data_IF_474642505777
#
_entry.id   IF_474642505777
#
_cell.length_a   1.000
_cell.length_b   1.000
_cell.length_c   1.000
_cell.angle_alpha   90.00
_cell.angle_beta   90.00
_cell.angle_gamma   90.00
#
_symmetry.space_group_name_H-M   'P 1'
#
loop_
_entity.id
_entity.type
_entity.pdbx_description
1 polymer ?
#
# COMPACT_ATOMS: atom_id res chain seq x y z
N UNK A 1 0.59 -23.30 3.92
CA UNK A 1 -0.08 -22.78 2.71
C UNK A 1 1.39 -22.42 1.62
N UNK A 2 1.91 -23.00 0.89
CA UNK A 2 2.63 -23.33 0.01
C UNK A 2 2.49 -22.12 -0.82
N UNK A 3 3.07 -20.58 -0.64
CA UNK A 3 2.97 -19.85 -1.83
C UNK A 3 3.29 -19.85 -2.67
N UNK A 4 2.52 -20.73 -3.85
CA UNK A 4 2.75 -20.48 -5.29
C UNK A 4 3.03 -18.95 -5.64
N UNK A 5 4.91 -18.61 -5.70
CA UNK A 5 4.79 -17.48 -6.35
C UNK A 5 3.96 -17.70 -8.06
N UNK A 6 3.35 -16.73 -8.20
CA UNK A 6 2.73 -16.88 -9.98
C UNK A 6 4.33 -16.14 -10.69
N UNK A 7 4.89 -17.20 -11.24
CA UNK A 7 5.98 -17.30 -11.80
C UNK A 7 4.91 -16.50 -13.48
N UNK A 8 5.06 -15.07 -13.07
CA UNK A 8 4.44 -14.41 -14.70
C UNK A 8 5.63 -15.75 -15.49
N UNK A 9 4.84 -15.76 -16.42
CA UNK A 9 5.86 -16.25 -17.59
C UNK A 9 6.83 -15.39 -18.74
N UNK A 10 8.30 -15.86 -18.10
CA UNK A 10 9.38 -14.94 -18.75
C UNK A 10 8.85 -14.80 -19.95
N UNK A 11 8.42 -13.65 -20.50
CA UNK A 11 7.86 -13.56 -21.99
C UNK A 11 9.74 -13.99 -22.40
N UNK A 12 9.96 -14.60 -23.64
CA UNK A 12 11.15 -14.95 -24.17
C UNK A 12 10.83 -15.16 -25.58
N UNK A 13 10.97 -13.95 -26.22
CA UNK A 13 11.22 -13.84 -27.63
C UNK A 13 12.32 -13.70 -28.46
N UNK A 14 12.76 -15.16 -29.06
CA UNK A 14 13.79 -15.09 -29.73
C UNK A 14 13.89 -14.37 -31.20
N UNK A 15 15.19 -14.53 -31.79
CA UNK A 15 14.70 -14.08 -33.25
C UNK A 15 14.00 -15.30 -34.60
N UNK A 16 13.79 -16.36 -33.73
CA UNK A 16 13.28 -17.57 -34.35
C UNK A 16 11.89 -17.53 -34.53
N UNK A 17 11.29 -16.61 -33.18
CA UNK A 17 9.66 -16.08 -33.24
C UNK A 17 9.78 -15.37 -33.99
N UNK A 18 10.35 -14.52 -34.94
CA UNK A 18 10.01 -13.43 -35.68
C UNK A 18 10.39 -14.07 -37.47
N UNK A 19 10.00 -13.50 -38.39
CA UNK A 19 10.13 -13.65 -39.64
C UNK A 19 11.03 -12.05 -39.97
N UNK A 20 12.17 -12.49 -39.65
CA UNK A 20 13.22 -11.09 -40.11
C UNK A 20 13.61 -10.69 -41.59
N UNK A 21 12.98 -9.11 -42.12
CA UNK A 21 13.72 -9.06 -43.37
C UNK A 21 15.23 -8.68 -43.58
N UNK A 22 15.27 -7.50 -42.43
CA UNK A 22 16.27 -6.63 -42.32
C UNK A 22 16.98 -6.27 -40.67
N UNK A 23 17.88 -6.68 -40.36
CA UNK A 23 18.91 -6.98 -39.11
C UNK A 23 20.02 -5.19 -39.05
N UNK A 24 19.74 -4.33 -38.26
CA UNK A 24 20.90 -3.29 -38.54
C UNK A 24 21.09 -3.11 -36.90
N UNK A 25 22.15 -2.65 -36.81
CA UNK A 25 23.37 -2.74 -35.46
C UNK A 25 23.16 -1.52 -35.22
N UNK A 26 22.85 -1.01 -33.52
CA UNK A 26 22.99 -0.10 -33.16
C UNK A 26 24.31 0.16 -32.50
N UNK A 27 24.80 1.02 -33.17
CA UNK A 27 25.96 1.47 -32.00
C UNK A 27 26.02 2.11 -31.02
N UNK A 28 25.97 1.37 -29.99
CA UNK A 28 26.41 2.51 -28.46
C UNK A 28 27.44 2.30 -28.00
N UNK A 29 27.76 3.60 -27.90
CA UNK A 29 29.19 4.29 -27.47
C UNK A 29 30.15 3.65 -26.67
N UNK A 30 30.03 2.20 -25.53
CA UNK A 30 30.64 2.01 -24.36
C UNK A 30 30.19 0.41 -24.38
N UNK A 31 29.23 -0.20 -24.92
CA UNK A 31 29.25 -1.49 -25.04
C UNK A 31 29.48 -2.59 -25.41
N UNK A 32 30.18 -3.67 -25.17
CA UNK A 32 30.79 -5.00 -26.41
C UNK A 32 29.16 -5.68 -26.20
N UNK A 33 27.80 -5.41 -25.92
CA UNK A 33 27.40 -5.85 -26.10
C UNK A 33 26.44 -6.08 -27.56
N UNK A 34 26.29 -6.87 -28.43
CA UNK A 34 25.59 -6.32 -29.90
C UNK A 34 23.92 -6.14 -29.75
N UNK A 35 23.59 -5.45 -30.38
CA UNK A 35 22.23 -4.78 -30.49
C UNK A 35 21.31 -4.50 -32.17
N UNK A 36 20.47 -4.73 -31.88
CA UNK A 36 20.24 -4.38 -33.52
C UNK A 36 18.67 -4.16 -33.23
N UNK A 37 18.15 -3.07 -34.52
CA UNK A 37 16.76 -3.08 -35.25
C UNK A 37 16.43 -4.47 -35.98
N UNK A 38 15.62 -4.64 -35.70
CA UNK A 38 15.51 -5.84 -36.33
C UNK A 38 13.72 -5.41 -37.67
N UNK A 39 13.79 -5.02 -38.77
CA UNK A 39 12.36 -5.03 -39.76
C UNK A 39 11.99 -6.29 -39.71
N UNK A 40 10.92 -6.20 -39.36
CA UNK A 40 10.08 -7.97 -39.59
C UNK A 40 8.74 -7.91 -41.37
N UNK A 41 8.73 -9.01 -41.27
CA UNK A 41 8.27 -9.35 -42.86
C UNK A 41 6.66 -8.40 -42.34
N UNK A 42 6.11 -8.35 -41.78
CA UNK A 42 5.32 -7.11 -41.68
C UNK A 42 5.19 -5.43 -41.42
N UNK A 43 6.51 -5.58 -41.96
CA UNK A 43 7.31 -4.16 -42.24
C UNK A 43 7.52 -3.41 -40.64
N UNK A 44 7.12 -4.41 -39.55
CA UNK A 44 6.90 -3.48 -37.73
C UNK A 44 8.58 -3.70 -37.67
N UNK A 45 9.10 -2.92 -36.79
CA UNK A 45 10.74 -2.33 -36.48
C UNK A 45 10.12 -3.26 -34.74
N UNK A 46 11.55 -4.08 -34.71
CA UNK A 46 11.89 -4.37 -32.57
C UNK A 46 13.11 -4.10 -32.73
N UNK A 47 13.57 -4.06 -31.20
CA UNK A 47 14.95 -3.79 -30.48
C UNK A 47 14.84 -5.45 -30.27
N UNK A 48 16.61 -5.61 -30.90
CA UNK A 48 16.80 -6.96 -30.46
C UNK A 48 18.45 -6.63 -29.50
N UNK A 49 18.49 -7.55 -28.48
CA UNK A 49 19.74 -7.73 -27.90
C UNK A 49 20.23 -9.25 -27.74
N UNK A 50 21.49 -9.31 -27.84
CA UNK A 50 22.39 -10.05 -27.12
C UNK A 50 22.28 -10.50 -25.70
N UNK A 51 21.62 -11.26 -25.35
CA UNK A 51 21.91 -11.56 -24.00
C UNK A 51 23.95 -12.05 -23.94
N UNK A 52 23.89 -11.50 -22.40
CA UNK A 52 25.70 -11.42 -22.38
C UNK A 52 25.69 -12.98 -21.02
N UNK A 53 24.36 -13.55 -20.94
CA UNK A 53 24.47 -14.58 -20.03
C UNK A 53 24.48 -15.69 -20.87
N UNK A 54 24.73 -16.88 -20.27
CA UNK A 54 24.92 -18.69 -20.60
C UNK A 54 24.09 -18.90 -21.76
N UNK A 55 22.94 -18.33 -22.46
CA UNK A 55 22.14 -18.43 -23.54
C UNK A 55 23.35 -17.97 -24.50
N UNK A 56 23.24 -16.75 -24.78
CA UNK A 56 23.90 -15.75 -25.81
C UNK A 56 23.15 -15.75 -27.09
N UNK A 57 21.95 -15.85 -26.81
CA UNK A 57 20.54 -15.33 -27.86
C UNK A 57 20.51 -14.33 -28.00
N UNK A 58 19.81 -14.08 -29.48
CA UNK A 58 19.61 -12.52 -29.65
C UNK A 58 17.73 -12.95 -29.37
N UNK A 59 17.92 -11.89 -28.48
CA UNK A 59 16.30 -11.69 -27.69
C UNK A 59 15.82 -10.32 -27.92
N UNK A 60 14.56 -10.39 -27.99
CA UNK A 60 13.72 -8.80 -27.81
C UNK A 60 13.91 -8.11 -26.73
N UNK A 61 13.92 -7.13 -26.50
CA UNK A 61 14.43 -6.29 -25.20
C UNK A 61 13.31 -6.65 -24.11
N UNK A 62 12.14 -6.95 -24.00
CA UNK A 62 11.13 -7.26 -23.37
C UNK A 62 11.61 -8.58 -22.38
N UNK A 63 12.68 -9.68 -23.11
CA UNK A 63 13.46 -10.45 -22.50
C UNK A 63 14.22 -10.10 -21.44
N UNK A 64 14.59 -8.30 -21.12
CA UNK A 64 15.44 -8.22 -20.89
C UNK A 64 15.16 -7.22 -19.22
N UNK A 65 15.11 -7.97 -17.77
CA UNK A 65 14.82 -7.19 -16.60
C UNK A 65 15.44 -5.65 -16.93
N UNK A 66 14.13 -4.89 -16.70
CA UNK A 66 14.57 -3.16 -16.25
C UNK A 66 15.43 -2.51 -15.89
N UNK A 67 16.21 -1.82 -15.86
CA UNK A 67 17.27 -1.23 -15.11
C UNK A 67 17.54 -0.08 -15.39
N UNK A 68 17.27 1.05 -14.84
CA UNK A 68 17.47 2.52 -15.21
C UNK A 68 18.37 3.09 -15.67
N UNK A 69 19.81 2.21 -14.19
CA UNK A 69 21.00 2.98 -14.56
C UNK A 69 21.94 2.67 -16.09
N UNK A 70 20.72 1.63 -16.84
CA UNK A 70 21.86 1.70 -17.79
C UNK A 70 20.86 2.32 -18.88
N UNK A 71 22.10 2.84 -19.68
CA UNK A 71 21.98 3.87 -20.94
C UNK A 71 20.69 3.15 -21.79
N UNK A 72 20.31 1.66 -22.08
CA UNK A 72 19.32 1.41 -22.61
C UNK A 72 17.88 1.21 -21.45
N UNK A 73 18.33 1.14 -20.21
CA UNK A 73 17.28 1.02 -19.53
C UNK A 73 17.11 -0.32 -19.07
N UNK A 74 17.58 -1.65 -19.55
CA UNK A 74 17.43 -2.92 -19.61
C UNK A 74 19.18 -3.86 -19.06
N UNK A 75 18.94 -4.64 -18.53
CA UNK A 75 19.98 -5.52 -17.88
C UNK A 75 20.44 -5.93 -19.18
N UNK A 76 21.50 -6.36 -19.08
CA UNK A 76 22.73 -7.27 -20.35
C UNK A 76 22.19 -8.80 -20.19
N UNK A 77 21.48 -9.38 -19.27
CA UNK A 77 21.39 -10.78 -19.44
C UNK A 77 19.69 -10.73 -19.65
N UNK A 78 19.37 -11.67 -20.42
CA UNK A 78 17.60 -11.88 -19.95
C UNK A 78 17.45 -12.77 -19.07
N UNK A 79 15.95 -12.57 -18.73
CA UNK A 79 14.96 -12.80 -17.27
C UNK A 79 15.41 -14.24 -17.28
N UNK A 80 16.13 -15.37 -17.88
CA UNK A 80 15.69 -16.70 -17.94
C UNK A 80 17.28 -16.63 -17.34
N UNK A 81 18.46 -16.46 -18.22
CA UNK A 81 19.92 -16.53 -17.49
C UNK A 81 20.29 -15.86 -16.04
N UNK A 82 19.63 -14.29 -16.02
CA UNK A 82 19.59 -13.47 -14.76
C UNK A 82 18.65 -14.76 -13.89
N UNK A 83 17.79 -15.06 -13.65
CA UNK A 83 17.39 -16.11 -12.84
C UNK A 83 17.89 -16.81 -12.46
N UNK A 84 18.43 -17.69 -13.28
CA UNK A 84 19.40 -19.12 -12.99
C UNK A 84 20.63 -18.61 -12.27
N UNK A 85 21.25 -17.66 -13.08
CA UNK A 85 22.27 -17.08 -11.65
C UNK A 85 21.90 -16.51 -10.49
N UNK A 86 20.91 -15.92 -10.34
CA UNK A 86 20.08 -15.60 -8.98
C UNK A 86 19.83 -16.59 -7.86
N UNK A 87 19.40 -18.25 -8.53
CA UNK A 87 19.28 -19.03 -7.74
C UNK A 87 20.28 -19.78 -7.51
N UNK A 88 21.79 -20.00 -8.36
CA UNK A 88 23.05 -20.57 -8.25
C UNK A 88 23.42 -19.50 -6.79
N UNK A 89 23.44 -18.14 -7.16
CA UNK A 89 24.12 -17.49 -6.19
C UNK A 89 23.66 -17.62 -4.89
N UNK A 90 21.91 -18.20 -4.53
CA UNK A 90 21.55 -18.28 -3.53
C UNK A 90 21.69 -19.39 -2.96
N UNK A 91 22.07 -20.42 -3.99
CA UNK A 91 22.49 -22.00 -3.17
C UNK A 91 23.97 -21.61 -2.88
N UNK A 92 24.86 -20.81 -3.90
CA UNK A 92 26.05 -20.73 -2.78
C UNK A 92 25.83 -20.39 -1.47
N UNK A 93 25.49 -19.05 -1.04
CA UNK A 93 24.87 -18.31 0.27
C UNK A 93 24.54 -19.34 1.00
N UNK A 94 23.82 -20.17 0.70
CA UNK A 94 23.03 -21.13 1.74
C UNK A 94 23.81 -21.99 2.06
N UNK A 95 24.82 -22.63 1.03
CA UNK A 95 25.58 -23.90 1.35
C UNK A 95 26.83 -23.24 2.57
N UNK A 96 27.13 -22.11 2.43
CA UNK A 96 27.91 -21.06 3.26
C UNK A 96 27.82 -21.02 4.73
N UNK A 97 26.15 -20.94 4.62
CA UNK A 97 25.85 -20.59 5.86
C UNK A 97 25.97 -21.28 7.00
N UNK A 98 26.53 -20.97 7.67
CA UNK A 98 26.37 -21.95 9.66
C UNK A 98 24.54 -21.69 9.69
N UNK A 99 24.00 -22.67 10.28
CA UNK A 99 22.70 -22.44 10.74
C UNK A 99 23.22 -22.44 12.22
N UNK A 100 24.10 -22.59 13.01
CA UNK A 100 23.86 -22.17 14.02
C UNK A 100 24.69 -20.37 14.12
N UNK A 101 25.33 -20.31 13.02
CA UNK A 101 25.50 -18.41 13.10
C UNK A 101 24.59 -17.88 13.66
N UNK A 102 24.81 -16.49 14.53
CA UNK A 102 23.97 -15.57 14.96
C UNK A 102 24.58 -14.45 14.17
N UNK A 103 23.61 -13.42 14.33
CA UNK A 103 24.13 -12.13 13.37
C UNK A 103 23.23 -11.18 14.45
N UNK A 104 23.88 -9.76 14.84
CA UNK A 104 22.69 -8.78 15.12
C UNK A 104 21.84 -7.99 14.32
N UNK A 105 20.82 -7.58 14.08
CA UNK A 105 20.23 -7.57 13.11
C UNK A 105 19.85 -5.73 13.10
N UNK A 106 20.49 -4.95 12.61
CA UNK A 106 21.12 -3.55 12.48
C UNK A 106 19.59 -3.09 12.63
N UNK A 107 18.45 -3.21 12.82
CA UNK A 107 17.25 -2.50 12.92
C UNK A 107 16.33 -2.48 14.12
N UNK A 108 16.79 -3.70 14.54
CA UNK A 108 16.06 -4.19 16.14
C UNK A 108 17.32 -4.61 17.28
N UNK A 109 18.53 -4.20 16.97
CA UNK A 109 19.30 -4.78 17.24
C UNK A 109 19.12 -5.96 18.61
N UNK A 110 18.40 -6.55 18.28
CA UNK A 110 18.21 -8.19 18.61
C UNK A 110 19.07 -9.35 17.96
N UNK A 111 19.74 -9.93 18.64
CA UNK A 111 20.57 -10.84 18.23
C UNK A 111 19.98 -12.21 17.64
N UNK A 112 19.92 -13.13 16.64
CA UNK A 112 18.96 -13.84 15.89
C UNK A 112 19.79 -14.71 14.85
N UNK A 113 19.53 -15.72 14.92
CA UNK A 113 19.65 -17.12 13.73
C UNK A 113 19.82 -16.28 12.56
N UNK A 114 20.66 -16.78 11.27
CA UNK A 114 20.60 -16.91 9.92
C UNK A 114 19.71 -16.72 9.39
N UNK A 115 18.72 -18.07 9.70
CA UNK A 115 17.53 -18.06 9.14
C UNK A 115 16.60 -17.22 9.60
N UNK A 116 16.41 -16.25 10.05
CA UNK A 116 16.05 -15.34 10.36
C UNK A 116 15.97 -13.88 9.14
N UNK A 117 17.16 -14.18 8.50
CA UNK A 117 17.38 -13.56 7.59
C UNK A 117 17.13 -13.67 6.33
N UNK A 118 16.53 -12.71 5.54
CA UNK A 118 16.29 -12.46 3.99
C UNK A 118 17.42 -12.45 3.16
N UNK A 119 17.66 -13.09 1.76
CA UNK A 119 19.17 -13.00 1.47
C UNK A 119 18.24 -12.09 -0.06
N UNK A 120 19.61 -11.49 -0.93
CA UNK A 120 19.22 -11.08 -2.13
C UNK A 120 20.46 -11.58 -3.11
N UNK A 121 20.60 -12.54 -2.76
CA UNK A 121 21.66 -13.58 -3.57
C UNK A 121 22.95 -13.38 -3.30
N UNK A 122 23.92 -12.33 -3.12
CA UNK A 122 24.93 -11.94 -3.02
C UNK A 122 25.19 -11.76 -1.51
N UNK A 123 24.35 -12.17 -0.61
CA UNK A 123 24.73 -12.60 0.74
C UNK A 123 23.21 -12.37 1.92
N UNK A 124 23.08 -12.35 3.09
CA UNK A 124 22.18 -11.82 4.11
C UNK A 124 22.02 -10.76 4.35
N UNK A 125 21.22 -10.22 4.56
CA UNK A 125 21.00 -8.94 4.36
C UNK A 125 21.39 -8.52 6.10
N UNK A 126 21.36 -6.96 6.04
CA UNK A 126 22.04 -6.64 7.41
C UNK A 126 20.16 -6.77 8.60
N UNK A 127 19.16 -6.67 8.01
CA UNK A 127 18.34 -6.53 8.83
C UNK A 127 17.63 -7.87 8.66
N UNK A 128 16.73 -8.18 9.59
CA UNK A 128 15.95 -9.80 9.94
C UNK A 128 14.42 -9.33 9.23
N UNK A 129 13.91 -10.76 8.83
CA UNK A 129 13.10 -10.90 7.94
C UNK A 129 11.86 -10.36 8.18
N UNK A 130 11.50 -10.25 10.00
CA UNK A 130 10.50 -9.36 10.40
C UNK A 130 10.56 -7.56 10.08
N UNK A 131 11.78 -6.83 10.64
CA UNK A 131 12.30 -6.23 10.63
C UNK A 131 12.16 -5.46 8.66
N UNK A 132 12.66 -6.41 7.76
CA UNK A 132 12.39 -6.33 6.20
C UNK A 132 10.66 -5.94 5.85
N UNK A 133 9.91 -6.94 6.66
CA UNK A 133 8.72 -6.96 6.38
C UNK A 133 8.00 -5.37 6.77
N UNK A 134 7.93 -5.17 7.96
CA UNK A 134 7.78 -4.10 8.60
C UNK A 134 7.98 -3.17 7.44
N UNK A 135 9.24 -2.55 7.49
CA UNK A 135 9.26 -1.61 6.35
C UNK A 135 9.70 -2.06 4.56
N UNK A 136 9.01 -3.09 4.24
CA UNK A 136 8.39 -2.93 2.78
C UNK A 136 7.32 -2.45 3.02
N UNK A 137 6.14 -3.03 4.01
CA UNK A 137 4.92 -2.67 4.26
C UNK A 137 4.66 -1.29 4.62
N UNK A 138 5.22 -0.94 5.36
CA UNK A 138 5.57 1.15 5.50
C UNK A 138 5.91 1.78 4.16
N UNK A 139 6.87 1.22 3.59
CA UNK A 139 7.38 1.73 1.99
C UNK A 139 6.32 1.96 1.06
N UNK A 140 5.39 0.61 1.08
CA UNK A 140 3.71 0.80 0.04
C UNK A 140 3.05 1.30 1.01
N UNK A 141 2.77 1.58 1.87
CA UNK A 141 1.61 2.70 2.22
C UNK A 141 2.10 4.46 2.06
N UNK A 142 3.46 4.37 2.11
CA UNK A 142 3.69 5.84 1.83
C UNK A 142 3.80 5.67 0.43
N UNK A 143 4.59 4.93 -0.87
CA UNK A 143 3.67 5.16 -1.82
C UNK A 143 2.51 5.26 -2.14
N UNK A 144 1.58 4.35 -1.80
CA UNK A 144 0.21 5.06 -1.91
C UNK A 144 -0.31 5.74 -1.60
N UNK A 145 0.31 6.37 -0.18
CA UNK A 145 -0.24 7.19 0.34
C UNK A 145 0.28 8.62 -0.73
N UNK A 146 1.36 8.70 -1.45
CA UNK A 146 1.88 9.43 -2.28
C UNK A 146 0.82 9.66 -3.63
N UNK A 147 0.97 8.37 -4.11
CA UNK A 147 -0.18 8.32 -5.35
C UNK A 147 -1.40 8.97 -5.42
N UNK A 148 -1.75 9.22 -4.05
CA UNK A 148 -2.93 9.31 -4.07
C UNK A 148 -3.43 11.15 -3.41
N UNK A 149 -1.82 11.64 -3.34
CA UNK A 149 -2.01 12.86 -2.81
C UNK A 149 -2.00 12.81 -1.49
N UNK A 150 -1.83 11.74 -0.52
CA UNK A 150 -2.49 11.85 0.87
C UNK A 150 -1.01 12.06 1.79
N UNK A 151 -1.24 13.23 2.90
CA UNK A 151 -0.21 13.40 3.72
C UNK A 151 0.15 12.17 4.32
N UNK A 152 1.41 12.01 4.08
CA UNK A 152 2.59 10.99 4.82
C UNK A 152 3.43 10.94 5.23
N UNK A 153 3.27 12.40 6.59
CA UNK A 153 4.30 12.74 7.30
C UNK A 153 3.66 11.71 8.73
N UNK A 154 4.86 10.15 8.36
CA UNK A 154 4.80 8.97 9.31
C UNK A 154 6.20 9.56 9.83
N UNK A 155 6.77 10.67 9.72
CA UNK A 155 8.03 10.88 10.15
C UNK A 155 8.05 12.28 10.52
N UNK A 156 8.02 12.56 11.94
CA UNK A 156 8.01 13.78 12.61
C UNK A 156 7.18 13.83 13.58
N UNK A 157 5.96 13.70 13.35
CA UNK A 157 5.13 13.69 14.86
C UNK A 157 4.83 12.75 15.38
N UNK A 158 6.33 12.05 15.74
CA UNK A 158 6.06 10.81 16.84
C UNK A 158 5.36 9.75 16.34
N UNK A 159 5.14 9.53 14.77
CA UNK A 159 4.22 8.39 14.47
C UNK A 159 4.67 6.87 15.21
N UNK A 160 6.35 6.82 15.13
CA UNK A 160 6.40 6.02 15.94
C UNK A 160 6.70 5.37 17.38
N UNK A 161 6.37 6.58 18.32
CA UNK A 161 6.01 6.88 19.27
C UNK A 161 4.75 6.48 19.58
N UNK A 162 3.81 7.00 18.84
CA UNK A 162 2.06 6.79 18.49
C UNK A 162 2.06 5.60 18.05
N UNK A 163 2.87 5.12 17.08
CA UNK A 163 2.37 3.41 16.79
C UNK A 163 2.95 2.36 18.52
N UNK A 164 4.05 3.18 18.62
CA UNK A 164 4.81 2.44 19.91
C UNK A 164 3.50 1.84 20.78
N UNK A 165 2.99 3.18 21.25
CA UNK A 165 2.12 3.31 22.28
C UNK A 165 0.31 3.34 22.12
N UNK A 166 0.16 3.07 20.92
CA UNK A 166 -1.05 3.08 20.00
C UNK A 166 -0.62 1.66 19.52
N UNK A 167 0.09 0.92 18.79
CA UNK A 167 -0.07 -0.92 18.27
C UNK A 167 0.54 -1.21 19.56
N UNK A 168 1.12 -0.90 20.72
CA UNK A 168 1.02 -1.49 22.20
C UNK A 168 -0.01 -1.46 22.90
N UNK A 169 -0.75 -0.58 22.28
CA UNK A 169 -2.21 -0.47 23.19
C UNK A 169 -2.83 -1.15 23.31
N UNK A 170 -4.09 -1.52 24.33
CA UNK A 170 -4.83 -2.27 23.87
C UNK A 170 -5.50 -1.85 22.57
N UNK A 171 -6.93 -2.62 22.37
CA UNK A 171 -7.77 -2.41 21.72
C UNK A 171 -8.57 -1.08 22.21
N UNK A 172 -8.78 -0.10 21.88
CA UNK A 172 -9.63 1.25 22.39
C UNK A 172 -11.03 0.98 22.12
N UNK A 173 -11.70 -0.09 21.35
CA UNK A 173 -13.09 -0.48 21.57
C UNK A 173 -13.53 -1.56 22.74
N UNK A 174 -12.53 -2.44 23.04
CA UNK A 174 -12.50 -3.45 23.94
C UNK A 174 -11.24 -3.49 24.38
N UNK A 175 -10.75 -2.88 25.21
CA UNK A 175 -9.64 -2.95 26.23
C UNK A 175 -8.79 -4.11 26.07
N UNK A 176 -8.49 -4.69 24.60
CA UNK A 176 -7.93 -6.26 24.87
C UNK A 176 -6.61 -6.16 24.00
N UNK A 177 -5.50 -6.07 24.50
CA UNK A 177 -4.04 -6.51 24.03
C UNK A 177 -4.34 -7.83 23.22
N UNK A 178 -5.00 -8.39 22.84
CA UNK A 178 -5.03 -9.56 22.30
C UNK A 178 -5.46 -9.33 20.51
N UNK A 179 -4.45 -9.63 19.50
CA UNK A 179 -4.68 -9.36 18.33
C UNK A 179 -4.88 -8.37 18.09
N UNK A 180 -4.45 -7.07 18.92
CA UNK A 180 -4.44 -5.82 18.11
C UNK A 180 -3.63 -5.07 16.91
N UNK A 181 -4.59 -4.49 15.90
CA UNK A 181 -3.88 -3.92 14.68
C UNK A 181 -4.53 -2.26 14.23
N UNK A 182 -3.77 -1.62 13.93
CA UNK A 182 -4.36 -0.55 13.04
C UNK A 182 -5.31 -0.31 12.32
N UNK A 183 -6.40 0.54 12.48
CA UNK A 183 -7.39 0.79 11.65
C UNK A 183 -7.01 1.94 11.04
N UNK A 184 -7.93 2.46 9.85
CA UNK A 184 -8.39 3.88 9.70
C UNK A 184 -9.49 4.17 9.73
N UNK A 185 -9.80 5.49 10.26
CA UNK A 185 -11.66 5.81 10.68
C UNK A 185 -11.86 6.06 9.39
N UNK A 186 -11.32 6.41 8.27
CA UNK A 186 -11.53 7.33 7.00
C UNK A 186 -10.56 5.94 6.10
N UNK A 187 -10.86 4.85 6.08
CA UNK A 187 -9.87 4.13 4.92
C UNK A 187 -8.90 4.44 3.68
N UNK A 188 -8.16 4.04 3.65
CA UNK A 188 -7.41 4.41 2.77
C UNK A 188 -7.77 4.58 1.07
N UNK A 189 -8.52 3.59 1.02
CA UNK A 189 -9.30 3.42 -0.28
C UNK A 189 -10.82 4.70 -0.58
N UNK A 190 -10.65 5.39 0.52
CA UNK A 190 -11.51 6.43 0.68
C UNK A 190 -10.91 7.90 0.88
N UNK A 191 -9.54 7.87 0.29
CA UNK A 191 -9.22 9.02 0.81
C UNK A 191 -8.34 8.97 2.45
N UNK A 192 -8.63 8.86 2.89
CA UNK A 192 -8.20 8.89 4.63
C UNK A 192 -6.77 8.71 4.70
N UNK A 193 -6.15 9.74 4.79
CA UNK A 193 -4.61 9.53 5.47
C UNK A 193 -4.13 8.60 6.21
N UNK A 194 -3.21 8.57 6.16
CA UNK A 194 -2.47 7.74 7.58
C UNK A 194 -1.57 9.06 8.52
N UNK A 195 -2.27 9.40 8.96
CA UNK A 195 -2.14 10.43 10.56
C UNK A 195 -2.46 9.87 11.59
N UNK A 196 -1.92 10.70 12.81
CA UNK A 196 -2.82 10.58 14.34
C UNK A 196 -3.96 10.22 14.77
N UNK A 197 -4.93 11.32 14.05
CA UNK A 197 -6.06 11.72 13.31
C UNK A 197 -7.28 10.65 13.18
N UNK A 198 -6.79 10.06 11.96
CA UNK A 198 -7.33 8.78 11.33
C UNK A 198 -6.73 7.28 11.79
N UNK A 199 -5.63 7.03 13.21
CA UNK A 199 -5.03 6.11 13.33
C UNK A 199 -6.04 5.37 14.77
N UNK A 200 -6.50 4.18 14.39
CA UNK A 200 -6.78 3.79 16.01
C UNK A 200 -6.85 2.40 16.07
N UNK A 201 -6.26 1.88 17.54
CA UNK A 201 -6.07 0.78 18.04
C UNK A 201 -7.05 -0.14 18.10
N UNK A 202 -6.94 -1.15 17.02
CA UNK A 202 -8.29 -2.05 16.87
C UNK A 202 -8.31 -3.81 16.52
N UNK A 203 -9.00 -4.51 17.64
CA UNK A 203 -8.69 -5.77 17.43
C UNK A 203 -8.94 -6.29 15.62
N UNK A 204 -8.31 -7.23 15.56
CA UNK A 204 -7.98 -7.32 14.04
C UNK A 204 -9.45 -8.03 12.84
N UNK A 205 -10.29 -8.52 14.09
CA UNK A 205 -11.57 -9.19 14.10
C UNK A 205 -12.62 -7.77 14.10
N UNK A 206 -12.56 -7.07 14.64
CA UNK A 206 -13.42 -6.04 14.55
C UNK A 206 -13.28 -5.18 13.16
N UNK A 207 -11.56 -4.85 12.87
CA UNK A 207 -11.14 -4.28 11.53
C UNK A 207 -11.35 -5.07 10.25
N UNK A 208 -11.06 -6.30 10.60
CA UNK A 208 -11.79 -7.50 9.35
C UNK A 208 -13.31 -7.12 9.07
N UNK A 209 -14.07 -6.81 10.29
CA UNK A 209 -15.47 -6.91 10.06
C UNK A 209 -15.92 -4.91 9.66
N UNK A 210 -14.82 -3.95 9.79
CA UNK A 210 -15.22 -2.74 8.96
C UNK A 210 -14.94 -2.78 7.34
N UNK A 211 -13.91 -3.52 7.13
CA UNK A 211 -13.54 -3.53 6.05
C UNK A 211 -13.14 -2.18 4.92
N UNK A 212 -13.72 -1.84 4.36
CA UNK A 212 -13.58 -0.46 3.38
C UNK A 212 -14.56 0.55 3.99
N UNK A 213 -15.42 0.42 4.49
CA UNK A 213 -16.22 1.29 5.58
C UNK A 213 -15.34 2.54 6.27
N UNK A 214 -15.74 3.90 6.29
CA UNK A 214 -15.71 4.69 7.25
C UNK A 214 -16.58 4.55 8.83
N UNK A 215 -15.84 4.47 10.11
CA UNK A 215 -16.20 4.17 11.03
C UNK A 215 -17.72 4.35 11.36
N UNK A 216 -17.79 6.00 11.14
CA UNK A 216 -19.23 5.87 11.53
C UNK A 216 -20.84 5.22 10.73
N UNK A 217 -20.25 4.82 9.49
CA UNK A 217 -20.86 4.02 8.54
C UNK A 217 -20.75 2.44 9.22
N UNK A 218 -19.43 2.03 9.23
CA UNK A 218 -19.28 0.51 9.74
C UNK A 218 -20.21 0.77 11.54
N UNK A 219 -20.44 1.29 12.24
CA UNK A 219 -21.08 1.27 13.12
C UNK A 219 -22.17 0.95 13.81
N UNK A 220 -22.91 1.51 12.44
CA UNK A 220 -24.37 1.26 12.29
C UNK A 220 -24.60 -0.56 11.34
N UNK A 221 -23.60 -0.73 10.71
CA UNK A 221 -24.02 -2.42 10.65
C UNK A 221 -24.50 -3.11 11.47
N UNK A 222 -25.50 -3.96 10.71
CA UNK A 222 -25.43 -5.88 10.97
C UNK A 222 -24.17 -6.25 11.88
N UNK A 223 -23.12 -6.41 10.74
CA UNK A 223 -21.75 -7.02 11.18
C UNK A 223 -21.06 -6.39 12.51
N UNK A 224 -21.03 -5.05 12.55
CA UNK A 224 -20.20 -4.16 13.58
C UNK A 224 -21.71 -5.08 14.85
N UNK A 225 -23.04 -4.48 14.86
CA UNK A 225 -23.04 -5.16 16.47
C UNK A 225 -22.98 -6.88 16.44
N UNK A 226 -23.38 -7.46 15.81
CA UNK A 226 -22.43 -8.95 15.28
C UNK A 226 -21.20 -9.19 16.60
N UNK A 227 -20.41 -8.77 16.12
CA UNK A 227 -18.86 -8.68 16.53
C UNK A 227 -18.61 -7.38 17.48
N UNK A 228 -19.44 -6.73 17.93
CA UNK A 228 -19.16 -5.96 19.09
C UNK A 228 -19.42 -6.57 20.65
N UNK A 229 -21.04 -7.56 20.16
CA UNK A 229 -21.00 -8.59 21.07
C UNK A 229 -20.32 -9.32 21.02
N UNK A 230 -20.00 -9.93 20.24
CA UNK A 230 -18.68 -11.19 20.64
C UNK A 230 -17.42 -10.68 21.19
N UNK A 231 -17.03 -10.13 21.02
CA UNK A 231 -15.65 -9.12 21.64
C UNK A 231 -16.02 -8.01 23.24
N UNK A 232 -16.95 -7.74 23.52
CA UNK A 232 -17.41 -6.70 24.75
C UNK A 232 -17.36 -5.87 24.35
N UNK A 233 -17.74 -4.84 22.88
CA UNK A 233 -17.47 -3.90 22.64
C UNK A 233 -18.42 -2.72 23.81
N UNK A 234 -18.03 -1.93 24.43
CA UNK A 234 -18.44 -1.12 25.15
C UNK A 234 -19.00 0.10 24.73
N UNK A 235 -20.65 0.89 24.67
CA UNK A 235 -20.93 2.16 24.07
C UNK A 235 -19.97 3.01 24.12
N UNK A 236 -19.66 3.03 25.70
CA UNK A 236 -18.60 4.32 26.43
C UNK A 236 -17.06 4.41 25.55
N UNK A 237 -17.07 3.22 25.12
CA UNK A 237 -15.28 2.91 24.68
C UNK A 237 -15.63 3.68 23.08
N UNK A 238 -17.14 3.48 22.46
CA UNK A 238 -17.15 4.08 21.14
C UNK A 238 -17.27 5.44 21.41
N UNK A 239 -17.94 5.88 21.78
CA UNK A 239 -18.09 7.36 22.29
C UNK A 239 -16.75 8.37 22.50
N UNK A 240 -16.21 7.72 23.93
CA UNK A 240 -14.59 7.78 24.44
C UNK A 240 -13.47 8.06 22.18
N UNK A 241 -13.98 7.25 21.99
CA UNK A 241 -13.31 7.00 20.75
C UNK A 241 -13.41 8.25 19.73
N UNK A 242 -15.18 8.70 19.36
CA UNK A 242 -15.29 9.40 18.94
C UNK A 242 -14.97 10.64 19.02
N UNK A 243 -14.73 10.71 20.56
CA UNK A 243 -14.50 12.45 21.41
C UNK A 243 -12.63 12.17 20.54
N UNK A 244 -12.06 10.85 20.96
CA UNK A 244 -10.29 11.65 20.64
C UNK A 244 -10.25 11.87 19.59
N UNK A 245 -10.69 10.90 18.56
CA UNK A 245 -10.26 11.25 16.96
C UNK A 245 -10.92 12.15 16.49
N UNK A 246 -12.39 12.95 16.82
CA UNK A 246 -12.38 14.53 16.55
C UNK A 246 -11.77 15.47 17.12
N UNK A 247 -11.14 15.36 18.36
CA UNK A 247 -10.38 16.04 19.31
C UNK A 247 -8.90 16.08 18.85
N UNK A 248 -8.43 15.31 17.88
CA UNK A 248 -6.78 14.52 17.06
C UNK A 248 -7.65 15.46 15.31
N UNK A 249 -8.12 15.84 15.37
CA UNK A 249 -8.53 16.55 13.99
C UNK A 249 -8.88 18.05 14.01
N UNK A 250 -9.25 18.70 15.64
CA UNK A 250 -9.74 20.17 15.81
C UNK A 250 -11.26 20.42 15.30
N UNK A 251 -12.05 19.06 15.83
CA UNK A 251 -13.03 19.08 15.29
C UNK A 251 -14.32 18.48 16.52
N UNK A 252 -15.56 18.85 16.92
CA UNK A 252 -16.44 17.98 17.61
C UNK A 252 -16.93 16.67 17.05
N UNK A 253 -17.28 16.03 17.64
CA UNK A 253 -17.31 14.64 17.66
C UNK A 253 -18.69 14.89 16.57
N UNK A 254 -19.79 16.03 16.45
CA UNK A 254 -20.56 16.11 15.59
C UNK A 254 -19.87 16.34 13.98
N UNK A 255 -18.93 17.48 13.68
CA UNK A 255 -18.50 18.09 13.18
C UNK A 255 -17.29 17.26 12.11
N UNK A 256 -16.77 15.99 13.20
CA UNK A 256 -16.17 15.06 12.08
C UNK A 256 -16.78 13.89 11.87
N UNK A 257 -17.71 13.57 13.13
CA UNK A 257 -18.77 12.64 11.91
C UNK A 257 -19.53 13.25 10.32
N UNK A 258 -19.70 14.66 10.50
CA UNK A 258 -20.36 14.95 9.37
C UNK A 258 -19.20 15.49 8.26
N UNK A 259 -18.14 15.59 8.47
CA UNK A 259 -16.72 15.30 7.79
C UNK A 259 -16.24 14.07 7.14
N UNK A 260 -16.57 12.85 8.38
CA UNK A 260 -16.29 12.07 7.66
C UNK A 260 -17.32 11.18 6.62
N UNK A 261 -18.64 11.61 6.59
CA UNK A 261 -19.70 11.24 5.71
C UNK A 261 -19.43 12.13 4.37
N UNK A 262 -19.19 13.38 4.29
CA UNK A 262 -18.33 13.99 3.64
C UNK A 262 -17.49 13.24 2.34
N UNK A 263 -16.59 12.90 2.93
CA UNK A 263 -15.36 12.30 2.44
C UNK A 263 -16.16 11.01 1.74
N UNK A 264 -17.18 10.25 2.08
CA UNK A 264 -17.69 9.10 1.57
C UNK A 264 -18.57 9.39 0.63
N UNK A 265 -19.38 10.54 0.92
CA UNK A 265 -20.34 10.86 -0.32
C UNK A 265 -19.42 11.49 -1.69
N UNK A 266 -18.39 12.27 -1.84
CA UNK A 266 -17.07 12.76 -2.43
C UNK A 266 -16.73 11.21 -3.29
N UNK A 267 -16.51 10.22 -2.46
CA UNK A 267 -16.49 8.85 -3.20
C UNK A 267 -17.32 7.63 -3.71
N UNK A 268 -18.72 8.41 -3.57
CA UNK A 268 -19.49 7.59 -4.26
C UNK A 268 -19.82 8.15 -5.82
N UNK A 269 -19.29 9.48 -6.20
CA UNK A 269 -19.55 9.93 -7.26
C UNK A 269 -18.53 9.51 -7.96
N UNK A 270 -18.55 9.81 -9.39
CA UNK A 270 -17.44 9.45 -10.44
C UNK A 270 -16.97 11.30 -10.74
N UNK A 271 -17.65 12.25 -10.65
CA UNK A 271 -17.02 13.12 -10.70
C UNK A 271 -16.42 13.70 -10.00
N UNK A 272 -16.84 13.55 -8.37
CA UNK A 272 -15.62 14.10 -7.25
C UNK A 272 -15.11 13.03 -6.43
N UNK A 273 -14.66 11.68 -6.80
CA UNK A 273 -13.78 10.55 -6.35
C UNK A 273 -12.80 11.10 -6.42
N UNK A 274 -11.62 12.34 -7.36
CA UNK A 274 -10.93 12.49 -7.45
C UNK A 274 -10.64 13.59 -6.24
N UNK A 275 -11.45 14.16 -5.55
CA UNK A 275 -11.24 15.01 -4.53
C UNK A 275 -11.20 14.15 -3.11
N UNK A 276 -9.93 14.16 -2.31
CA UNK A 276 -9.40 13.89 -1.48
C UNK A 276 -10.14 14.40 0.08
N UNK A 277 -9.72 13.32 1.24
CA UNK A 277 -9.95 13.88 2.73
C UNK A 277 -9.51 15.00 2.64
N UNK A 278 -8.16 15.76 2.56
CA UNK A 278 -7.86 17.00 2.54
C UNK A 278 -7.65 18.15 1.25
N UNK A 279 -8.70 18.28 0.94
CA UNK A 279 -9.37 18.74 -0.10
C UNK A 279 -8.12 20.21 -0.15
N UNK A 280 -8.53 21.27 -1.61
CA UNK A 280 -8.22 22.32 -1.76
C UNK A 280 -9.18 23.30 -0.74
N UNK A 281 -9.03 24.54 -0.76
CA UNK A 281 -9.98 25.15 -0.51
C UNK A 281 -11.04 25.72 -1.35
N UNK A 282 -11.08 25.36 -2.50
CA UNK A 282 -11.92 25.64 -3.65
C UNK A 282 -13.03 24.51 -3.65
N UNK A 283 -12.19 23.63 -3.76
CA UNK A 283 -13.16 22.30 -3.25
C UNK A 283 -14.02 22.06 -2.32
N UNK A 284 -13.08 22.47 -1.14
CA UNK A 284 -13.74 22.26 0.13
C UNK A 284 -15.03 23.54 0.05
N UNK A 285 -15.34 24.63 -0.34
CA UNK A 285 -15.90 25.78 -0.82
C UNK A 285 -17.24 25.07 -1.57
N UNK A 286 -16.54 24.62 -2.82
CA UNK A 286 -17.75 24.15 -3.52
C UNK A 286 -18.64 23.11 -3.11
N UNK A 287 -17.82 21.59 -2.91
CA UNK A 287 -18.49 20.61 -2.46
C UNK A 287 -18.86 20.68 -1.04
N UNK A 288 -18.32 21.68 -0.09
CA UNK A 288 -18.70 21.50 1.29
C UNK A 288 -20.44 21.97 1.14
N UNK A 289 -21.14 21.31 1.67
CA UNK A 289 -22.87 21.76 2.13
C UNK A 289 -23.30 22.21 3.62
N UNK A 290 -22.26 22.01 4.53
CA UNK A 290 -22.02 22.54 6.06
C UNK A 290 -21.01 23.43 6.32
N UNK A 291 -20.40 23.66 7.80
CA UNK A 291 -19.75 24.09 8.22
C UNK A 291 -17.86 23.66 7.57
N UNK A 292 -17.49 24.72 6.99
CA UNK A 292 -15.98 24.47 6.59
C UNK A 292 -15.14 25.27 7.58
N UNK A 293 -14.80 23.59 8.15
CA UNK A 293 -13.38 23.68 9.52
C UNK A 293 -12.22 23.70 9.07
N UNK A 294 -11.40 23.36 9.82
CA UNK A 294 -10.01 23.27 9.42
C UNK A 294 -9.14 23.59 10.71
N UNK A 295 -7.79 23.53 10.19
CA UNK A 295 -6.21 23.86 10.88
C UNK A 295 -5.28 23.71 10.14
N UNK A 296 -4.73 25.00 10.54
CA UNK A 296 -3.14 24.83 10.21
C UNK A 296 -2.02 24.42 10.66
N UNK A 297 -1.26 23.55 9.99
CA UNK A 297 -0.01 22.64 10.99
C UNK A 297 1.29 23.21 9.64
N UNK A 298 1.99 23.35 10.23
CA UNK A 298 3.26 23.76 9.42
C UNK A 298 3.68 24.11 7.86
N UNK A 299 2.75 25.15 8.07
CA UNK A 299 2.63 26.47 6.98
C UNK A 299 1.12 25.39 5.85
N UNK A 300 0.81 24.44 6.06
CA UNK A 300 -0.11 23.79 5.63
C UNK A 300 -1.44 23.93 6.04
N UNK A 301 -2.40 24.39 4.85
CA UNK A 301 -3.76 24.57 5.47
C UNK A 301 -4.45 23.62 5.66
N UNK A 302 -5.64 22.53 6.42
CA UNK A 302 -6.17 21.49 6.14
C UNK A 302 -7.67 22.07 6.31
N UNK A 303 -8.49 22.02 5.13
CA UNK A 303 -9.45 22.12 4.93
C UNK A 303 -10.63 20.78 5.23
N UNK A 304 -11.78 21.03 6.17
CA UNK A 304 -12.41 20.04 6.93
C UNK A 304 -14.09 20.48 6.27
N UNK A 305 -14.46 20.08 5.33
CA UNK A 305 -15.50 20.76 4.76
C UNK A 305 -16.66 19.41 5.32
N UNK A 306 -17.64 19.83 5.83
CA UNK A 306 -18.57 19.16 6.60
C UNK A 306 -20.14 18.98 5.79
N UNK A 307 -20.85 18.16 5.63
CA UNK A 307 -22.21 17.87 5.13
C UNK A 307 -23.32 18.83 6.02
N UNK A 308 -24.23 19.14 5.58
CA UNK A 308 -25.35 20.06 6.43
C UNK A 308 -26.13 18.86 7.16
N UNK A 309 -26.99 19.03 8.04
CA UNK A 309 -27.84 18.02 9.15
C UNK A 309 -28.78 17.34 8.14
N UNK A 310 -29.23 17.83 7.88
CA UNK A 310 -30.48 17.41 6.43
C UNK A 310 -29.83 15.89 5.75
N UNK A 311 -28.75 16.59 5.08
CA UNK A 311 -27.80 15.61 4.45
C UNK A 311 -27.33 14.28 4.62
N UNK A 312 -26.89 14.50 6.09
CA UNK A 312 -26.16 13.47 6.91
C UNK A 312 -27.31 12.40 7.43
N UNK A 313 -28.51 13.08 7.46
CA UNK A 313 -29.83 11.95 7.76
C UNK A 313 -30.35 11.21 6.42
N UNK A 314 -29.94 12.05 5.18
CA UNK A 314 -29.99 11.39 4.10
C UNK A 314 -28.72 10.13 3.65
N UNK A 315 -28.09 10.22 4.20
CA UNK A 315 -27.00 9.73 3.36
C UNK A 315 -27.45 8.21 4.81
N UNK A 316 -27.65 8.51 6.06
CA UNK A 316 -27.84 7.41 6.58
C UNK A 316 -29.22 6.69 6.44
N UNK A 317 -30.10 7.50 6.04
CA UNK A 317 -31.33 6.81 5.36
C UNK A 317 -31.02 6.27 4.73
N UNK A 318 -30.98 6.76 3.52
CA UNK A 318 -29.42 5.92 2.18
C UNK A 318 -29.12 4.28 2.21
N UNK A 319 -28.13 5.03 3.18
CA UNK A 319 -27.14 3.46 3.60
C UNK A 319 -27.78 2.41 4.52
N UNK A 320 -28.83 2.70 5.26
CA UNK A 320 -29.47 1.65 6.17
C UNK A 320 -30.91 1.17 5.28
N UNK A 321 -31.01 1.88 4.09
CA UNK A 321 -31.52 1.21 3.36
C UNK A 321 -31.26 -0.03 2.05
N UNK A 322 -29.77 0.15 1.56
CA UNK A 322 -29.23 -0.92 1.18
C UNK A 322 -28.42 -2.06 1.96
N UNK A 323 -28.00 -1.56 3.26
CA UNK A 323 -27.78 -2.59 3.93
C UNK A 323 -29.31 -3.39 4.02
N UNK A 324 -30.61 -3.19 4.38
CA UNK A 324 -31.64 -4.11 4.22
C UNK A 324 -32.10 -5.09 2.83
N UNK A 325 -31.67 -4.12 1.93
CA UNK A 325 -31.71 -5.67 0.84
C UNK A 325 -30.44 -5.97 0.24
N UNK A 326 -29.07 -5.64 0.23
CA UNK A 326 -28.54 -6.69 0.64
C UNK A 326 -28.85 -8.26 1.01
N UNK A 327 -29.40 -8.06 2.54
CA UNK A 327 -29.94 -9.36 3.29
C UNK A 327 -30.97 -10.34 2.60
N UNK A 328 -31.59 -9.65 1.57
CA UNK A 328 -32.84 -10.27 0.71
C UNK A 328 -32.03 -10.92 -0.21
N UNK A 329 -31.26 -10.97 -0.50
CA UNK A 329 -30.84 -11.71 -1.65
C UNK A 329 -29.46 -12.75 -1.64
N UNK A 330 -29.05 -12.48 -0.12
CA UNK A 330 -28.18 -13.40 0.12
C UNK A 330 -28.82 -15.11 0.97
#
# INVERSE_FOLDING_TARGET
>A
MKKTIKIQSIVRNTEKDFVITKLEPISISKSKIERYIATLSDGTQRKFKRCSGACSELLTYESFPKRRKKNDGRENECGKCWSERCRMNLAKVLKQADENEKRTCSMCNEEKKISEYGTCGSGYRKECKKCQNKRTVLRRHDRKSRELGLHTKLDGEGIEEFKNIVMNAACILTGSFKNVSSDHIIPTSLTGGSHIGNLLPIRRELNSSKGSLPFFLWIRTKSFRDIAKKYGVRPERVEFFIDLAAAFNFMTADQYERYTLWVWKMQQNEETKHITANPTFSEASDYGTGELCGFHHDEVSYYRPTVTDEERTEIYVKFDAGQTESIKIS
#
